data_IF_432524758936
#
_entry.id   IF_432524758936
#
_cell.length_a   1.000
_cell.length_b   1.000
_cell.length_c   1.000
_cell.angle_alpha   90.00
_cell.angle_beta   90.00
_cell.angle_gamma   90.00
#
_symmetry.space_group_name_H-M   'P 1'
#
loop_
_entity.id
_entity.type
_entity.pdbx_description
1 polymer ?
#
# COMPACT_ATOMS: atom_id res chain seq x y z
N UNK A 1 -9.28 -2.13 -1.26
CA UNK A 1 -10.79 -2.04 -1.62
C UNK A 1 -10.88 -3.99 -2.36
N UNK A 2 -11.70 -4.40 -1.86
CA UNK A 2 -12.30 -6.03 -2.83
C UNK A 2 -13.48 -5.84 -3.29
N UNK A 3 -13.38 -6.49 -4.58
CA UNK A 3 -14.43 -6.43 -5.45
C UNK A 3 -14.50 -7.62 -5.54
N UNK A 4 -15.80 -8.04 -6.53
CA UNK A 4 -15.81 -9.67 -6.52
C UNK A 4 -16.44 -10.93 -5.89
N UNK A 5 -17.60 -9.84 -4.87
CA UNK A 5 -18.01 -11.25 -4.27
C UNK A 5 -19.44 -12.45 -5.02
N UNK A 6 -19.48 -11.27 -6.31
CA UNK A 6 -21.06 -11.87 -7.18
C UNK A 6 -22.02 -11.92 -5.91
N UNK A 7 -22.79 -12.95 -6.01
CA UNK A 7 -24.50 -12.99 -5.62
C UNK A 7 -23.82 -14.24 -4.24
N UNK A 8 -22.65 -14.51 -4.78
CA UNK A 8 -22.68 -15.65 -3.46
C UNK A 8 -22.22 -14.98 -1.77
N UNK A 9 -21.76 -16.29 -0.92
CA UNK A 9 -21.20 -15.95 0.04
C UNK A 9 -19.16 -15.75 -0.34
N UNK A 10 -18.76 -14.94 0.57
CA UNK A 10 -17.56 -13.85 0.32
C UNK A 10 -16.84 -13.74 1.65
N UNK A 11 -15.44 -14.66 1.68
CA UNK A 11 -14.34 -14.63 2.94
C UNK A 11 -13.60 -13.69 2.26
N UNK A 12 -13.05 -12.45 3.44
CA UNK A 12 -12.01 -11.94 3.11
C UNK A 12 -10.97 -12.49 4.17
N UNK A 13 -9.82 -12.81 3.84
CA UNK A 13 -9.08 -13.61 5.03
C UNK A 13 -7.35 -12.79 4.53
N UNK A 14 -7.36 -11.63 5.75
CA UNK A 14 -5.76 -10.66 5.31
C UNK A 14 -5.07 -11.64 6.23
N UNK A 15 -3.91 -11.98 5.57
CA UNK A 15 -2.31 -12.23 6.50
C UNK A 15 -1.57 -11.00 6.38
N UNK A 16 -0.46 -10.15 7.20
CA UNK A 16 0.48 -9.63 7.30
C UNK A 16 1.59 -9.49 8.13
N UNK A 17 2.54 -9.69 8.12
CA UNK A 17 3.60 -9.51 8.61
C UNK A 17 4.02 -8.71 8.97
N UNK A 18 3.49 -7.18 8.96
CA UNK A 18 3.58 -6.05 9.77
C UNK A 18 3.32 -5.57 11.07
N UNK A 19 3.51 -6.26 12.14
CA UNK A 19 2.63 -6.14 13.07
C UNK A 19 3.11 -4.99 13.43
N UNK A 20 4.47 -4.73 13.71
CA UNK A 20 4.69 -3.81 14.81
C UNK A 20 5.38 -2.39 13.42
N UNK A 21 5.42 -2.24 11.92
CA UNK A 21 5.75 -1.79 11.13
C UNK A 21 4.99 0.15 11.70
N UNK A 22 4.55 -0.21 12.27
CA UNK A 22 3.49 1.40 13.21
C UNK A 22 3.67 1.40 14.41
N UNK A 23 4.01 2.68 14.98
CA UNK A 23 3.15 2.47 16.49
C UNK A 23 2.33 3.66 16.58
N UNK A 24 1.68 3.62 17.66
CA UNK A 24 0.55 4.88 18.06
C UNK A 24 1.29 5.51 19.11
N UNK A 25 1.19 6.85 18.72
CA UNK A 25 1.66 7.93 19.74
C UNK A 25 0.73 8.41 20.79
N UNK A 26 0.97 8.88 21.64
CA UNK A 26 0.17 9.57 22.66
C UNK A 26 -1.00 10.50 22.42
N UNK A 27 -0.83 10.77 21.35
CA UNK A 27 -1.69 11.76 20.54
C UNK A 27 -2.98 11.28 19.56
N UNK A 28 -2.59 9.62 19.48
CA UNK A 28 -3.28 8.87 18.44
C UNK A 28 -2.98 8.38 17.38
N UNK A 29 -2.06 9.59 16.78
CA UNK A 29 -1.61 9.58 15.65
C UNK A 29 -0.76 8.08 15.28
N UNK A 30 -0.76 7.56 13.72
CA UNK A 30 0.15 6.61 13.64
C UNK A 30 1.64 7.08 12.91
N UNK A 31 2.72 6.45 13.66
CA UNK A 31 4.24 6.59 13.31
C UNK A 31 4.76 5.34 12.55
N UNK A 32 5.55 5.27 11.19
CA UNK A 32 6.10 4.37 10.39
C UNK A 32 7.06 4.51 11.19
N UNK A 33 7.80 2.78 11.51
CA UNK A 33 9.46 2.51 12.07
C UNK A 33 9.99 1.97 11.19
N UNK A 34 11.14 2.38 11.19
CA UNK A 34 11.85 2.29 9.68
C UNK A 34 12.85 0.47 9.73
N UNK A 35 12.58 0.30 10.87
CA UNK A 35 13.15 -1.75 11.26
C UNK A 35 12.42 -2.48 10.38
N UNK A 36 11.35 -2.48 10.16
CA UNK A 36 10.39 -3.50 9.44
C UNK A 36 10.48 -3.80 8.29
N UNK A 37 11.13 -3.32 7.26
CA UNK A 37 11.77 -3.27 5.80
C UNK A 37 11.48 -2.38 4.84
N UNK A 38 12.48 -3.01 3.82
CA UNK A 38 13.02 -1.57 2.76
C UNK A 38 11.75 -1.80 1.35
N UNK A 39 11.64 -0.50 1.32
CA UNK A 39 11.01 -0.82 -0.56
C UNK A 39 12.52 -0.81 -1.31
N UNK A 40 12.37 -2.25 -1.70
CA UNK A 40 13.13 -2.75 -2.94
C UNK A 40 13.11 -1.78 -4.27
N UNK A 41 14.44 -1.27 -4.80
CA UNK A 41 14.82 -0.77 -6.08
C UNK A 41 14.62 -2.26 -6.97
N UNK A 42 14.22 -2.42 -7.50
CA UNK A 42 14.12 -3.57 -8.52
C UNK A 42 13.85 -3.16 -9.93
N UNK A 43 15.39 -3.51 -10.63
CA UNK A 43 14.97 -2.61 -12.26
C UNK A 43 13.95 -3.87 -13.17
N UNK A 44 13.25 -4.77 -12.86
CA UNK A 44 12.13 -5.62 -13.29
C UNK A 44 11.16 -4.82 -13.32
N UNK A 45 10.57 -4.47 -12.08
CA UNK A 45 9.61 -3.87 -11.82
C UNK A 45 9.58 -2.47 -11.85
N UNK A 46 10.57 -1.72 -11.89
CA UNK A 46 10.82 -0.03 -12.29
C UNK A 46 10.50 -0.07 -14.26
N UNK A 47 10.84 -1.02 -14.63
CA UNK A 47 9.99 -1.07 -16.68
C UNK A 47 9.02 -1.32 -16.39
N UNK A 48 7.79 -1.66 -15.36
CA UNK A 48 6.62 -1.69 -15.30
C UNK A 48 5.71 -0.98 -14.30
N UNK A 49 6.58 0.09 -13.80
CA UNK A 49 6.57 1.29 -12.56
C UNK A 49 6.05 0.80 -11.29
N UNK A 50 6.14 -0.13 -11.03
CA UNK A 50 6.02 -1.32 -9.70
C UNK A 50 7.16 -0.99 -9.04
N UNK A 51 8.38 -0.19 -9.27
CA UNK A 51 9.08 -0.52 -7.66
C UNK A 51 9.43 0.98 -7.38
N UNK A 52 10.13 1.49 -6.35
CA UNK A 52 10.82 2.53 -6.44
C UNK A 52 12.27 2.63 -7.12
N UNK A 53 12.65 3.80 -6.99
CA UNK A 53 14.05 4.01 -7.83
C UNK A 53 15.42 4.13 -7.12
N UNK A 54 14.97 4.51 -5.74
CA UNK A 54 16.37 4.20 -4.61
C UNK A 54 15.65 3.69 -3.53
N UNK A 55 16.40 2.52 -3.16
CA UNK A 55 16.04 1.87 -1.89
C UNK A 55 16.31 2.47 -0.74
N UNK A 56 14.73 2.33 0.03
CA UNK A 56 14.45 3.24 1.47
C UNK A 56 13.47 2.28 2.13
N UNK A 57 14.04 2.93 3.74
CA UNK A 57 12.50 2.16 4.81
C UNK A 57 11.58 3.42 5.05
N UNK A 58 11.70 4.75 3.88
CA UNK A 58 11.00 5.94 4.53
C UNK A 58 10.04 5.98 3.35
N UNK A 59 8.51 5.73 3.65
CA UNK A 59 7.03 5.78 2.92
C UNK A 59 7.45 6.86 2.39
N UNK A 60 7.49 8.34 2.89
CA UNK A 60 7.43 9.55 2.37
C UNK A 60 8.01 9.61 1.01
N UNK A 61 9.35 9.04 1.52
CA UNK A 61 10.43 9.05 0.19
C UNK A 61 9.83 8.20 -0.58
N UNK A 62 9.32 6.54 -0.50
CA UNK A 62 8.81 5.73 -1.55
C UNK A 62 7.89 6.12 -2.63
N UNK A 63 6.60 7.09 -1.58
CA UNK A 63 5.66 7.12 -2.27
C UNK A 63 5.92 8.82 -2.69
N UNK A 64 6.56 9.47 -2.79
CA UNK A 64 6.73 11.07 -3.18
C UNK A 64 6.47 11.38 -4.56
N UNK A 65 6.49 9.88 -5.29
CA UNK A 65 6.02 10.56 -6.78
C UNK A 65 4.59 10.56 -7.07
N UNK A 66 3.45 10.32 -6.10
CA UNK A 66 2.70 9.89 -6.05
C UNK A 66 1.53 10.91 -5.24
N UNK A 67 0.58 11.54 -5.63
CA UNK A 67 -0.26 12.54 -5.36
C UNK A 67 -0.67 11.80 -3.86
N UNK A 68 -1.37 12.93 -2.69
CA UNK A 68 -2.06 12.13 -2.01
C UNK A 68 -3.17 11.12 -1.99
N UNK A 69 -3.10 10.30 -1.30
CA UNK A 69 -4.82 9.19 -1.62
C UNK A 69 -5.41 10.00 -1.14
N UNK A 70 -6.38 10.46 -1.62
CA UNK A 70 -8.31 11.01 -1.26
C UNK A 70 -9.33 9.78 -1.30
N UNK A 71 -9.97 9.50 -0.04
CA UNK A 71 -11.41 8.75 -0.46
C UNK A 71 -11.81 9.18 -1.92
N UNK A 72 -11.94 8.17 -2.61
CA UNK A 72 -12.71 7.96 -3.83
C UNK A 72 -13.97 7.40 -4.17
N UNK A 73 -15.07 7.62 -5.23
CA UNK A 73 -16.02 6.61 -5.01
C UNK A 73 -15.49 5.66 -5.96
N UNK A 74 -15.82 4.65 -6.55
CA UNK A 74 -15.87 3.76 -7.87
C UNK A 74 -16.41 4.35 -8.72
N UNK A 75 -16.18 4.45 -9.95
CA UNK A 75 -15.94 5.22 -11.36
C UNK A 75 -16.24 3.98 -11.91
N UNK A 76 -17.51 4.15 -13.16
CA UNK A 76 -17.44 3.23 -14.26
C UNK A 76 -16.23 3.16 -14.70
N UNK A 77 -15.78 1.74 -15.17
CA UNK A 77 -14.25 1.40 -16.23
C UNK A 77 -13.22 1.47 -15.43
N UNK A 78 -13.24 0.94 -14.02
CA UNK A 78 -12.05 1.17 -13.16
C UNK A 78 -11.78 -0.16 -13.16
N UNK A 79 -12.41 -1.15 -13.50
CA UNK A 79 -12.38 -2.01 -13.28
C UNK A 79 -12.85 -2.77 -15.16
N UNK A 80 -12.25 -4.06 -15.45
CA UNK A 80 -12.49 -4.75 -16.71
C UNK A 80 -14.16 -5.10 -16.60
N UNK A 81 -14.45 -5.63 -17.69
CA UNK A 81 -16.07 -6.19 -17.62
C UNK A 81 -15.68 -7.84 -17.52
#
# INVERSE_FOLDING_TARGET
MIVGAGDGPCIVFGVGAREHHTVRLPDGTLEGVADWGAYTADETALRHGAAVEEETTDAEVAYARFPEPEPTRYRDRWLPR
#
